data_IF_994004728689
#
_entry.id   IF_994004728689
#
_cell.length_a   1.000
_cell.length_b   1.000
_cell.length_c   1.000
_cell.angle_alpha   90.00
_cell.angle_beta   90.00
_cell.angle_gamma   90.00
#
_symmetry.space_group_name_H-M   'P 1'
#
loop_
_entity.id
_entity.type
_entity.pdbx_description
1 polymer ?
#
# COMPACT_ATOMS: atom_id res chain seq x y z
N UNK A 1 -7.61 2.69 -40.83
CA UNK A 1 -7.82 1.92 -39.52
C UNK A 1 -7.14 2.92 -38.40
N UNK A 2 -7.78 2.38 -37.42
CA UNK A 2 -7.39 3.10 -36.34
C UNK A 2 -6.13 2.39 -35.85
N UNK A 3 -5.24 2.43 -35.78
CA UNK A 3 -3.75 1.99 -34.99
C UNK A 3 -4.47 1.13 -33.51
N UNK A 4 -3.25 -0.36 -33.16
CA UNK A 4 -4.27 -1.13 -32.56
C UNK A 4 -3.96 -0.33 -30.92
N UNK A 5 -3.35 0.80 -30.61
CA UNK A 5 -3.02 1.36 -29.64
C UNK A 5 -3.56 2.81 -29.38
N UNK A 6 -4.41 3.29 -30.23
CA UNK A 6 -4.73 4.17 -30.35
C UNK A 6 -6.57 4.30 -29.94
N UNK A 7 -6.38 5.24 -28.46
CA UNK A 7 -7.67 5.82 -28.22
C UNK A 7 -8.66 7.19 -28.75
N UNK A 8 -9.16 6.92 -29.02
CA UNK A 8 -10.05 8.03 -29.72
C UNK A 8 -11.11 8.68 -28.82
N UNK A 9 -10.50 10.13 -28.48
CA UNK A 9 -11.04 11.19 -27.86
C UNK A 9 -12.12 12.29 -28.53
N UNK A 10 -13.26 11.78 -28.06
CA UNK A 10 -14.47 12.35 -28.92
C UNK A 10 -14.75 13.77 -28.20
N UNK A 11 -14.91 14.36 -27.50
CA UNK A 11 -14.72 15.13 -26.25
C UNK A 11 -13.31 16.28 -25.98
N UNK A 12 -13.97 17.74 -26.30
CA UNK A 12 -12.91 18.63 -25.10
C UNK A 12 -12.74 18.14 -24.13
N UNK A 13 -13.24 17.90 -23.11
CA UNK A 13 -12.79 17.91 -21.73
C UNK A 13 -12.05 16.46 -21.34
N UNK A 14 -12.20 15.41 -22.21
CA UNK A 14 -11.32 14.01 -22.20
C UNK A 14 -10.16 14.33 -22.85
N UNK A 15 -9.96 15.32 -23.39
CA UNK A 15 -8.60 15.63 -23.84
C UNK A 15 -8.19 16.70 -22.72
N UNK A 16 -8.38 17.48 -22.54
CA UNK A 16 -7.93 18.74 -21.39
C UNK A 16 -7.55 17.23 -20.15
N UNK A 17 -8.18 16.26 -19.83
CA UNK A 17 -7.66 15.36 -19.02
C UNK A 17 -6.97 14.43 -19.51
N UNK A 18 -6.33 13.88 -20.57
CA UNK A 18 -5.86 13.03 -21.19
C UNK A 18 -4.31 13.93 -20.97
N UNK A 19 -4.11 15.50 -21.65
CA UNK A 19 -2.96 16.16 -21.70
C UNK A 19 -2.93 16.48 -20.08
N UNK A 20 -3.02 16.30 -19.10
CA UNK A 20 -2.69 16.47 -17.62
C UNK A 20 -2.20 14.91 -17.50
N UNK A 21 -2.67 13.75 -17.69
CA UNK A 21 -2.60 12.75 -17.46
C UNK A 21 -1.08 12.63 -18.83
N UNK A 22 -0.67 13.11 -19.92
CA UNK A 22 0.21 12.59 -20.27
C UNK A 22 1.30 14.12 -19.87
N UNK A 23 1.00 15.48 -19.34
CA UNK A 23 2.28 15.80 -18.75
C UNK A 23 2.98 15.01 -17.16
N UNK A 24 1.64 14.33 -16.64
CA UNK A 24 2.20 13.42 -15.67
C UNK A 24 2.85 12.45 -15.78
N UNK A 25 3.04 11.57 -17.20
CA UNK A 25 3.50 10.41 -17.08
C UNK A 25 5.02 10.86 -17.83
N UNK A 26 4.94 12.38 -18.61
CA UNK A 26 6.10 12.86 -18.98
C UNK A 26 7.02 13.00 -17.88
N UNK A 27 6.21 13.58 -17.07
CA UNK A 27 7.70 13.99 -15.95
C UNK A 27 8.13 12.97 -14.98
N UNK A 28 7.16 11.96 -15.05
CA UNK A 28 7.40 10.60 -14.14
C UNK A 28 8.36 9.56 -15.42
N UNK A 29 8.34 9.75 -16.56
CA UNK A 29 9.12 9.07 -17.48
C UNK A 29 10.68 9.80 -17.38
N UNK A 30 10.72 11.18 -17.10
CA UNK A 30 11.94 12.33 -16.88
C UNK A 30 12.61 11.86 -15.57
N UNK A 31 11.94 11.07 -14.52
CA UNK A 31 12.42 11.01 -13.30
C UNK A 31 13.05 9.11 -13.17
N UNK A 32 12.88 8.45 -14.29
CA UNK A 32 13.30 7.19 -14.16
C UNK A 32 14.59 7.14 -14.75
N UNK A 33 15.44 7.88 -15.62
CA UNK A 33 16.86 7.64 -16.28
C UNK A 33 17.63 7.98 -14.75
N UNK A 34 17.26 8.23 -13.39
CA UNK A 34 18.12 8.49 -12.32
C UNK A 34 18.30 6.72 -11.37
N UNK A 35 17.24 6.57 -11.21
CA UNK A 35 16.92 4.95 -10.30
C UNK A 35 15.71 3.64 -10.85
N UNK A 36 17.00 3.06 -11.47
CA UNK A 36 16.31 1.37 -11.59
C UNK A 36 14.80 1.20 -10.69
N UNK A 37 13.86 1.52 -10.74
CA UNK A 37 12.67 0.78 -9.70
C UNK A 37 11.80 1.10 -10.87
N UNK A 38 11.28 -0.40 -10.45
CA UNK A 38 9.74 -0.78 -11.59
C UNK A 38 8.35 0.27 -11.16
N UNK A 39 8.11 1.24 -12.48
CA UNK A 39 6.66 1.67 -13.18
C UNK A 39 5.40 1.60 -12.11
N UNK A 40 4.79 1.54 -10.70
CA UNK A 40 4.30 1.41 -10.90
C UNK A 40 3.44 2.49 -8.82
N UNK A 41 4.94 3.00 -8.95
CA UNK A 41 5.23 3.29 -7.52
C UNK A 41 5.43 4.89 -6.99
N UNK A 42 4.99 5.81 -7.59
CA UNK A 42 5.45 6.99 -7.53
C UNK A 42 4.51 7.93 -6.46
N UNK A 43 3.09 7.68 -7.49
CA UNK A 43 1.70 7.95 -6.37
C UNK A 43 1.63 7.77 -4.91
N UNK A 44 1.81 6.35 -4.82
CA UNK A 44 1.54 5.27 -4.11
C UNK A 44 2.89 5.72 -2.63
N UNK A 45 3.99 5.73 -3.25
CA UNK A 45 5.50 6.17 -2.43
C UNK A 45 5.15 7.57 -1.85
N UNK A 46 4.69 8.52 -2.62
CA UNK A 46 4.54 10.17 -1.71
C UNK A 46 3.78 9.50 -0.47
N UNK A 47 2.35 9.25 -0.93
CA UNK A 47 1.34 8.64 0.09
C UNK A 47 1.87 8.09 1.43
N UNK A 48 2.86 7.05 0.77
CA UNK A 48 3.33 5.94 1.80
C UNK A 48 4.22 6.80 2.80
N UNK A 49 5.46 7.87 2.07
CA UNK A 49 6.55 8.39 2.19
C UNK A 49 5.64 9.99 3.24
N UNK A 50 4.71 10.10 3.18
CA UNK A 50 3.85 11.07 4.08
C UNK A 50 3.38 10.74 5.06
N UNK A 51 2.76 8.97 5.03
CA UNK A 51 1.88 9.14 6.21
C UNK A 51 3.42 8.19 7.46
N UNK A 52 4.98 7.73 6.67
CA UNK A 52 5.61 7.36 7.41
C UNK A 52 6.65 8.48 8.42
N UNK A 53 6.74 9.47 7.54
CA UNK A 53 7.59 10.89 7.94
C UNK A 53 6.44 11.66 9.21
N UNK A 54 5.12 10.91 9.23
CA UNK A 54 4.21 11.38 10.19
C UNK A 54 3.92 13.05 9.47
N UNK A 55 4.13 13.48 8.28
CA UNK A 55 3.54 15.03 7.36
C UNK A 55 1.93 14.73 7.06
N UNK A 56 1.79 13.60 6.97
CA UNK A 56 0.16 13.78 7.35
C UNK A 56 -0.03 12.43 7.97
N UNK A 57 -1.62 12.49 8.93
CA UNK A 57 -2.14 11.60 9.53
C UNK A 57 -2.34 10.11 9.37
N UNK A 58 -3.16 10.42 8.29
CA UNK A 58 -4.20 9.49 7.19
C UNK A 58 -4.74 10.11 6.14
N UNK A 59 -5.04 8.84 5.05
CA UNK A 59 -5.84 9.36 4.10
C UNK A 59 -7.52 8.48 4.19
N UNK A 60 -8.18 9.26 3.55
CA UNK A 60 -9.79 8.82 3.61
C UNK A 60 -10.75 9.00 2.23
N UNK A 61 -10.33 7.32 1.64
CA UNK A 61 -10.82 6.95 0.50
C UNK A 61 -12.87 6.57 0.53
N UNK A 62 -13.88 7.75 0.52
CA UNK A 62 -15.32 7.45 0.05
C UNK A 62 -15.35 6.46 -1.02
N UNK A 63 -16.52 5.54 -0.61
CA UNK A 63 -17.37 4.77 -0.84
C UNK A 63 -18.64 4.96 -0.76
N UNK A 64 -19.76 4.19 -1.60
CA UNK A 64 -21.30 4.92 -1.39
C UNK A 64 -21.70 4.60 -0.05
N UNK A 65 -21.57 2.88 1.01
CA UNK A 65 -21.79 2.45 2.14
C UNK A 65 -20.98 2.81 3.40
N UNK A 66 -19.86 3.29 3.12
CA UNK A 66 -18.54 3.89 4.08
C UNK A 66 -17.40 4.50 3.35
N UNK A 67 -16.71 4.48 4.01
CA UNK A 67 -15.08 4.72 4.00
C UNK A 67 -14.00 3.94 4.28
N UNK A 68 -12.76 4.12 3.86
CA UNK A 68 -11.56 3.55 4.27
C UNK A 68 -10.96 4.25 4.73
N UNK A 69 -10.28 4.21 5.88
CA UNK A 69 -9.19 5.20 6.28
C UNK A 69 -7.85 4.69 6.35
N UNK A 70 -7.04 5.35 5.67
CA UNK A 70 -5.44 4.38 6.07
C UNK A 70 -4.54 5.31 6.92
N UNK A 71 -4.27 4.85 7.86
CA UNK A 71 -3.08 5.62 8.76
C UNK A 71 -1.55 4.52 8.90
N UNK A 72 -0.51 5.28 9.44
CA UNK A 72 0.49 4.36 9.38
C UNK A 72 0.53 2.70 9.85
N UNK A 73 0.09 2.38 10.92
CA UNK A 73 -0.48 1.31 11.17
C UNK A 73 -1.31 0.51 11.22
N UNK A 74 -2.25 1.32 10.74
CA UNK A 74 -3.67 0.92 11.01
C UNK A 74 -4.68 1.08 9.89
N UNK A 75 -5.76 -0.02 9.58
CA UNK A 75 -7.01 0.79 8.89
C UNK A 75 -8.40 0.73 8.99
N UNK A 76 -8.57 1.69 9.00
CA UNK A 76 -10.50 1.79 9.32
C UNK A 76 -11.59 2.00 8.37
N UNK A 77 -12.63 0.76 8.48
CA UNK A 77 -13.04 0.97 7.85
C UNK A 77 -14.73 1.48 8.53
N UNK A 78 -15.35 2.61 8.24
CA UNK A 78 -16.10 3.43 8.48
C UNK A 78 -17.30 3.22 7.87
N UNK A 79 -18.30 2.83 8.73
CA UNK A 79 -19.77 2.75 7.94
C UNK A 79 -20.88 3.64 7.97
N UNK A 80 -21.39 4.25 6.97
CA UNK A 80 -22.93 4.46 7.17
C UNK A 80 -24.12 4.25 7.34
N UNK A 81 -24.42 4.35 8.78
CA UNK A 81 -25.79 3.64 9.39
C UNK A 81 -26.87 3.35 8.84
N UNK A 82 -27.56 3.77 7.46
CA UNK A 82 -28.44 2.90 6.97
C UNK A 82 -28.23 2.41 5.50
N UNK A 83 -26.78 2.25 5.25
CA UNK A 83 -26.25 2.35 3.79
C UNK A 83 -25.44 0.52 3.74
N UNK A 84 -25.24 0.19 5.08
CA UNK A 84 -24.26 -1.50 5.46
C UNK A 84 -25.32 -1.84 6.70
N UNK A 85 -25.28 -3.54 6.38
CA UNK A 85 -25.98 -4.29 7.01
C UNK A 85 -24.98 -4.97 8.13
N UNK A 86 -23.94 -4.22 8.41
CA UNK A 86 -23.39 -4.97 9.45
C UNK A 86 -22.94 -4.09 10.57
N UNK A 87 -24.03 -2.75 10.61
CA UNK A 87 -24.06 -2.23 11.24
C UNK A 87 -24.08 -0.29 11.40
N UNK A 88 -24.12 0.08 12.97
CA UNK A 88 -23.46 1.60 13.06
C UNK A 88 -21.85 1.44 13.55
N UNK A 89 -21.31 2.06 12.75
CA UNK A 89 -19.95 2.36 13.70
C UNK A 89 -18.41 2.32 12.86
N UNK A 90 -17.40 1.45 13.19
CA UNK A 90 -16.45 1.39 12.24
C UNK A 90 -15.33 0.45 12.69
N UNK A 91 -14.43 -0.02 11.89
CA UNK A 91 -13.83 -1.26 12.41
C UNK A 91 -12.22 -0.79 12.34
N UNK A 92 -11.37 -0.83 13.28
CA UNK A 92 -10.32 -1.00 12.55
C UNK A 92 -9.08 -2.26 12.44
N UNK A 93 -8.22 -2.14 11.75
CA UNK A 93 -7.23 -3.50 11.79
C UNK A 93 -5.71 -3.07 11.50
N UNK A 94 -5.06 -4.02 11.80
CA UNK A 94 -3.89 -3.53 11.90
C UNK A 94 -3.20 -4.05 10.33
N UNK A 95 -2.38 -3.12 9.52
CA UNK A 95 -1.68 -3.54 8.56
C UNK A 95 -1.34 -4.65 8.92
N UNK A 96 -0.59 -5.03 9.65
CA UNK A 96 0.27 -6.57 9.37
C UNK A 96 -0.88 -7.56 9.66
N UNK A 97 -1.79 -7.63 10.00
CA UNK A 97 -3.16 -8.51 10.08
C UNK A 97 -3.68 -8.83 8.57
N UNK A 98 -3.44 -7.67 7.51
CA UNK A 98 -3.98 -7.83 6.51
C UNK A 98 -3.31 -9.18 5.23
N UNK A 99 -4.37 -10.12 5.26
CA UNK A 99 -3.92 -11.06 4.34
C UNK A 99 -3.72 -10.30 2.88
N UNK A 100 -5.31 -10.17 2.68
CA UNK A 100 -5.52 -9.31 1.18
C UNK A 100 -6.64 -8.48 1.02
N UNK A 101 -6.30 -7.34 0.04
CA UNK A 101 -7.30 -6.18 -0.62
C UNK A 101 -7.52 -6.64 -2.30
N UNK A 102 -9.14 -6.75 -1.93
CA UNK A 102 -9.16 -6.67 -3.27
C UNK A 102 -10.48 -5.83 -3.69
N UNK A 103 -10.41 -5.80 -4.71
CA UNK A 103 -11.19 -4.27 -5.31
C UNK A 103 -11.82 -4.82 -6.85
N UNK A 104 -13.70 -4.60 -6.90
CA UNK A 104 -14.00 -5.60 -7.90
C UNK A 104 -14.65 -3.97 -8.55
N UNK A 105 -14.21 -3.98 -9.92
CA UNK A 105 -14.97 -2.73 -10.73
C UNK A 105 -15.91 -2.55 -10.87
N UNK A 106 -17.24 -1.42 -10.23
CA UNK A 106 -18.44 -1.31 -10.92
C UNK A 106 -18.39 -1.56 -12.54
N UNK A 107 -19.66 -2.41 -12.91
CA UNK A 107 -20.16 -2.32 -14.11
C UNK A 107 -21.52 -2.60 -14.19
N UNK A 108 -22.46 -3.43 -14.62
CA UNK A 108 -23.68 -3.68 -14.69
C UNK A 108 -24.34 -3.31 -13.22
N UNK A 109 -23.49 -3.56 -12.01
CA UNK A 109 -23.44 -3.46 -10.31
C UNK A 109 -23.01 -2.71 -10.04
N UNK A 110 -22.81 -2.63 -8.67
CA UNK A 110 -22.02 -2.42 -7.53
C UNK A 110 -21.07 -2.54 -7.77
N UNK A 111 -19.46 -1.90 -7.62
CA UNK A 111 -18.34 -2.78 -7.73
C UNK A 111 -18.30 -3.17 -5.94
N UNK A 112 -17.33 -3.23 -5.22
CA UNK A 112 -16.78 -3.58 -3.76
C UNK A 112 -15.17 -3.36 -3.51
N UNK A 113 -15.19 -3.09 -2.18
CA UNK A 113 -13.83 -2.91 -1.87
C UNK A 113 -14.09 -4.14 -0.88
N UNK A 114 -13.19 -5.39 -0.73
CA UNK A 114 -13.11 -6.60 0.40
C UNK A 114 -11.79 -6.13 0.91
N UNK A 115 -11.66 -6.25 2.37
CA UNK A 115 -10.53 -6.24 3.13
C UNK A 115 -10.13 -7.89 4.08
N UNK A 116 -9.49 -8.57 3.96
CA UNK A 116 -9.25 -9.59 4.64
C UNK A 116 -8.19 -9.89 5.46
N UNK A 117 -8.31 -10.57 6.48
CA UNK A 117 -7.21 -9.99 7.77
C UNK A 117 -6.95 -11.67 8.24
N UNK A 118 -5.99 -11.68 9.37
CA UNK A 118 -6.18 -13.17 10.58
C UNK A 118 -7.11 -12.70 11.31
N UNK A 119 -7.41 -13.92 11.85
CA UNK A 119 -7.79 -14.02 12.80
C UNK A 119 -10.13 -13.87 12.44
N UNK A 120 -10.26 -13.78 11.64
CA UNK A 120 -11.79 -13.36 10.75
C UNK A 120 -11.98 -15.02 10.83
N UNK A 121 -13.18 -15.09 11.22
CA UNK A 121 -14.23 -16.41 11.25
C UNK A 121 -15.18 -16.47 10.50
N UNK A 122 -14.60 -17.49 9.52
CA UNK A 122 -15.83 -17.71 8.59
C UNK A 122 -16.72 -18.79 9.31
N UNK A 123 -17.46 -18.61 10.56
CA UNK A 123 -18.94 -19.23 10.23
C UNK A 123 -20.02 -19.42 9.73
N UNK A 124 -20.11 -19.89 8.65
CA UNK A 124 -21.30 -20.40 7.64
C UNK A 124 -21.93 -19.52 6.78
N UNK A 125 -22.80 -20.31 5.98
CA UNK A 125 -23.20 -19.59 4.73
C UNK A 125 -24.01 -18.17 4.74
N UNK A 126 -23.59 -17.12 4.15
CA UNK A 126 -24.09 -15.69 4.48
C UNK A 126 -24.05 -15.06 5.94
N UNK A 127 -22.65 -14.53 6.34
CA UNK A 127 -22.81 -14.05 7.90
C UNK A 127 -22.52 -12.54 7.52
N UNK A 128 -23.37 -11.61 8.45
CA UNK A 128 -23.30 -10.06 8.32
C UNK A 128 -21.60 -9.88 8.50
N UNK A 129 -20.90 -10.24 9.47
CA UNK A 129 -19.48 -10.18 9.37
C UNK A 129 -18.83 -9.87 7.93
N UNK A 130 -18.88 -10.78 7.21
CA UNK A 130 -18.44 -10.45 5.81
C UNK A 130 -18.32 -9.57 5.50
N UNK A 131 -19.70 -9.10 5.31
CA UNK A 131 -20.43 -7.40 4.89
C UNK A 131 -19.48 -6.36 5.55
N UNK A 132 -19.33 -6.55 6.87
CA UNK A 132 -18.66 -5.25 7.89
C UNK A 132 -16.87 -5.49 7.18
N UNK A 133 -16.30 -6.32 6.33
CA UNK A 133 -15.19 -6.05 5.76
C UNK A 133 -15.17 -5.27 4.21
N UNK A 134 -16.21 -5.03 3.79
CA UNK A 134 -16.69 -4.73 2.61
C UNK A 134 -17.21 -3.39 2.68
N UNK A 135 -16.63 -2.31 1.32
CA UNK A 135 -17.32 -0.93 0.98
C UNK A 135 -17.68 -1.07 -0.21
N UNK A 136 -19.13 -0.39 -0.47
CA UNK A 136 -19.65 -0.92 -1.59
C UNK A 136 -19.26 0.45 -2.42
N UNK A 137 -19.09 0.12 -3.56
CA UNK A 137 -18.53 1.01 -5.27
C UNK A 137 -19.41 1.42 -6.29
N UNK A 138 -19.58 2.48 -6.43
CA UNK A 138 -20.53 2.92 -7.34
C UNK A 138 -20.16 3.52 -8.77
N UNK A 139 -19.23 4.30 -8.56
CA UNK A 139 -18.67 4.63 -9.94
C UNK A 139 -17.27 4.67 -10.14
N UNK A 140 -16.75 4.99 -11.15
CA UNK A 140 -15.09 4.80 -12.27
C UNK A 140 -14.12 6.03 -10.84
N UNK A 141 -14.73 6.86 -10.23
CA UNK A 141 -13.65 7.91 -9.38
C UNK A 141 -13.25 6.79 -8.39
N UNK A 142 -14.88 5.98 -7.77
CA UNK A 142 -14.17 5.64 -6.55
C UNK A 142 -13.83 4.56 -6.24
N UNK A 143 -13.59 3.96 -7.78
CA UNK A 143 -13.24 2.38 -8.37
C UNK A 143 -11.43 2.99 -8.77
N UNK A 144 -11.07 4.03 -8.49
CA UNK A 144 -9.88 4.34 -8.76
C UNK A 144 -9.03 4.75 -7.65
N UNK A 145 -9.85 5.43 -7.07
CA UNK A 145 -9.40 5.86 -5.49
C UNK A 145 -9.29 4.37 -4.57
N UNK A 146 -10.15 3.44 -4.81
CA UNK A 146 -9.94 2.21 -4.33
C UNK A 146 -9.02 1.36 -5.01
N UNK A 147 -8.42 1.59 -5.62
CA UNK A 147 -7.42 1.32 -6.45
C UNK A 147 -6.40 2.05 -6.20
N UNK A 148 -6.11 2.48 -5.69
CA UNK A 148 -4.85 3.75 -5.19
C UNK A 148 -5.00 3.24 -3.21
N UNK A 149 -6.20 3.24 -3.00
CA UNK A 149 -5.99 2.40 -1.31
C UNK A 149 -5.52 1.03 -1.24
N UNK A 150 -5.79 0.40 -2.06
CA UNK A 150 -5.61 -1.20 -1.76
C UNK A 150 -3.94 -0.96 -2.44
N UNK A 151 -2.84 -0.30 -3.10
CA UNK A 151 -1.92 -0.26 -3.21
C UNK A 151 -0.98 0.05 -2.27
N UNK A 152 -1.49 1.36 -1.60
CA UNK A 152 -1.05 2.19 -0.24
C UNK A 152 -1.28 1.14 0.72
N UNK A 153 -2.18 0.28 1.09
CA UNK A 153 -2.06 -0.79 1.88
C UNK A 153 -1.09 -1.81 1.93
N UNK A 154 -0.93 -2.10 0.84
CA UNK A 154 0.09 -3.22 0.17
C UNK A 154 1.36 -2.39 0.57
N UNK A 155 2.08 -1.32 0.02
CA UNK A 155 3.01 -1.02 0.38
C UNK A 155 3.22 -0.73 1.90
N UNK A 156 1.96 0.10 2.79
CA UNK A 156 2.36 -0.09 4.00
C UNK A 156 2.75 -1.40 4.68
N UNK A 157 1.95 -2.60 4.08
CA UNK A 157 2.32 -3.97 4.64
C UNK A 157 3.63 -4.12 4.25
N UNK A 158 4.46 -4.27 3.48
CA UNK A 158 5.63 -4.36 2.80
C UNK A 158 6.78 -3.56 3.64
N UNK A 159 6.21 -2.23 3.78
CA UNK A 159 7.09 -1.53 4.66
C UNK A 159 7.07 -2.41 6.41
N UNK A 160 6.28 -2.60 6.57
CA UNK A 160 6.51 -2.83 8.18
C UNK A 160 6.83 -3.98 8.34
N UNK A 161 6.69 -5.45 7.21
CA UNK A 161 7.23 -6.72 7.00
C UNK A 161 8.70 -6.53 6.99
N UNK A 162 9.36 -5.35 6.16
CA UNK A 162 10.71 -4.84 6.47
C UNK A 162 11.45 -4.34 7.38
N UNK A 163 10.52 -3.33 8.38
CA UNK A 163 10.80 -3.23 9.19
C UNK A 163 11.14 -3.68 10.17
N UNK A 164 10.23 -5.53 10.39
CA UNK A 164 10.43 -6.39 11.71
C UNK A 164 11.31 -7.09 11.30
N UNK A 165 11.72 -6.93 9.69
CA UNK A 165 13.37 -8.05 9.41
C UNK A 165 14.74 -6.93 9.85
N UNK A 166 14.07 -6.19 10.15
CA UNK A 166 15.17 -4.77 10.72
C UNK A 166 15.63 -4.99 11.82
N UNK A 167 14.29 -5.25 12.38
CA UNK A 167 14.45 -4.93 14.52
C UNK A 167 14.64 -6.81 14.77
N UNK A 168 14.82 -7.62 14.17
CA UNK A 168 15.69 -8.63 14.47
C UNK A 168 16.72 -8.33 14.74
N UNK A 169 16.84 -7.93 16.29
CA UNK A 169 18.12 -7.41 16.88
C UNK A 169 19.38 -8.91 16.20
N UNK A 170 20.18 -8.72 14.98
CA UNK A 170 20.89 -9.60 14.59
C UNK A 170 21.79 -10.15 15.58
N UNK A 171 21.81 -11.39 16.27
CA UNK A 171 22.60 -11.99 17.50
C UNK A 171 23.55 -11.17 16.94
N UNK A 172 24.59 -10.52 17.98
CA UNK A 172 26.06 -10.28 17.87
C UNK A 172 26.63 -11.44 17.29
N UNK A 173 26.72 -12.51 17.13
CA UNK A 173 26.68 -13.28 16.00
C UNK A 173 27.03 -13.71 14.35
N UNK A 174 25.77 -13.15 13.66
CA UNK A 174 25.38 -12.29 12.90
C UNK A 174 26.01 -11.01 12.12
N UNK A 175 25.83 -10.42 13.27
CA UNK A 175 26.67 -8.86 12.69
C UNK A 175 28.25 -9.22 12.67
N UNK A 176 28.86 -10.11 13.59
CA UNK A 176 30.22 -10.39 12.74
C UNK A 176 30.31 -10.71 12.07
N UNK A 177 29.63 -11.86 11.89
CA UNK A 177 29.48 -12.58 10.14
C UNK A 177 29.89 -11.63 9.19
N UNK A 178 29.01 -10.34 9.02
CA UNK A 178 28.68 -9.46 8.36
C UNK A 178 29.98 -8.64 7.97
N UNK A 179 30.71 -8.63 9.72
CA UNK A 179 31.96 -7.40 9.07
C UNK A 179 33.02 -8.55 9.19
N UNK A 180 32.92 -10.05 9.55
CA UNK A 180 34.02 -10.42 8.70
C UNK A 180 33.63 -10.92 7.30
N UNK A 181 32.65 -10.67 6.43
CA UNK A 181 32.80 -10.24 4.81
C UNK A 181 33.28 -9.84 4.32
N UNK A 182 32.89 -8.01 5.12
CA UNK A 182 33.32 -6.74 4.84
C UNK A 182 35.25 -7.04 4.61
N UNK A 183 35.96 -7.84 5.88
CA UNK A 183 37.29 -7.94 5.86
C UNK A 183 37.48 -8.72 4.55
N UNK A 184 36.71 -9.76 4.04
CA UNK A 184 36.87 -10.59 2.82
C UNK A 184 37.07 -9.92 1.80
N UNK A 185 36.37 -9.22 1.50
CA UNK A 185 36.32 -8.06 0.59
C UNK A 185 37.23 -6.88 0.85
N UNK A 186 38.18 -6.67 1.56
CA UNK A 186 39.31 -5.88 2.01
C UNK A 186 38.28 -4.64 2.09
N UNK A 187 36.86 -4.10 2.47
CA UNK A 187 36.76 -2.88 2.52
C UNK A 187 37.01 -2.47 3.92
N UNK A 188 37.08 -3.13 5.33
CA UNK A 188 37.78 -3.13 6.28
C UNK A 188 38.97 -3.58 6.54
N UNK A 189 39.51 -3.21 7.60
CA UNK A 189 40.93 -3.56 7.93
C UNK A 189 40.80 -4.58 9.40
N UNK A 190 41.63 -5.80 9.36
CA UNK A 190 41.80 -6.97 10.37
C UNK A 190 41.60 -5.65 12.02
N UNK A 191 42.07 -4.52 12.29
CA UNK A 191 42.32 -3.88 13.01
C UNK A 191 40.72 -3.45 13.38
N UNK A 192 40.04 -2.88 12.29
CA UNK A 192 38.27 -2.73 12.47
C UNK A 192 38.06 -3.70 12.80
N UNK A 193 37.86 -4.77 12.55
CA UNK A 193 37.01 -6.36 12.48
C UNK A 193 37.12 -6.50 13.80
N UNK A 194 38.28 -6.65 14.32
CA UNK A 194 38.61 -6.81 15.77
C UNK A 194 38.02 -6.14 17.36
N UNK A 195 37.85 -4.83 16.39
CA UNK A 195 38.02 -3.84 17.51
C UNK A 195 36.36 -4.14 17.45
N UNK A 196 35.65 -4.08 16.60
CA UNK A 196 33.84 -4.50 16.48
C UNK A 196 33.38 -5.70 16.78
N UNK A 197 33.81 -6.64 16.36
CA UNK A 197 33.86 -7.57 17.21
C UNK A 197 34.16 -8.09 18.72
N UNK A 198 34.72 -7.51 19.94
CA UNK A 198 34.92 -6.85 20.79
C UNK A 198 33.79 -6.15 21.40
N UNK A 199 33.29 -5.12 20.99
CA UNK A 199 32.28 -4.36 21.05
C UNK A 199 31.01 -5.32 21.43
N UNK A 200 30.92 -6.01 20.09
CA UNK A 200 29.67 -6.91 20.00
C UNK A 200 29.62 -8.31 21.01
N UNK A 201 30.58 -8.56 21.68
CA UNK A 201 30.82 -9.86 22.68
C UNK A 201 30.66 -9.37 24.15
N UNK A 202 30.81 -7.92 24.43
CA UNK A 202 30.64 -7.60 25.54
C UNK A 202 29.12 -6.97 26.14
#
# INVERSE_FOLDING_TARGET
MADEYAITISFAHQFKRFLKAEKLINQYLDNIDQNDTPVVSFAHEKLLNELINGKTKSYDYSGLTGSIVISKSTITLKYKKFLHTGGKGSKTVDIQKISSVSVSKPTMTSGKVKIHYEGFANRGYYSPKEEANEITITNINQYNQMLEAKELILALKRYHENQVHSTDSLSPADEIRKYKSLLDDGIISEEEFEKKKKELLN
#
